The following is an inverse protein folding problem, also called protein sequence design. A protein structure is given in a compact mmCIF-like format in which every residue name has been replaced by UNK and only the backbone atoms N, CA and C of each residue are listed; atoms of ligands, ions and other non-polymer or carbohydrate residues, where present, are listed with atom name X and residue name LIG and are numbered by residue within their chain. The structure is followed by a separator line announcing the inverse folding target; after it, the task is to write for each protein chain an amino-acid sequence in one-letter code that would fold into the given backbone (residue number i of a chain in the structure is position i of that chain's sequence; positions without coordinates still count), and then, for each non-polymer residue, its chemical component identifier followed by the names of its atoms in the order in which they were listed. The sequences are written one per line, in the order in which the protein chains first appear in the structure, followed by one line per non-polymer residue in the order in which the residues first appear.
data_IF_030879735722
#
_entry.id   IF_030879735722
#
_cell.length_a   1.000
_cell.length_b   1.000
_cell.length_c   1.000
_cell.angle_alpha   90.00
_cell.angle_beta   90.00
_cell.angle_gamma   90.00
#
_symmetry.space_group_name_H-M   'P 1'
#
loop_
_entity.id
_entity.type
_entity.pdbx_description
1 polymer ?
#
# COMPACT_ATOMS: atom_id res chain seq x y z
N UNK A 1 13.16 -39.27 11.04
CA UNK A 1 13.81 -38.00 11.34
C UNK A 1 13.36 -37.39 10.00
N UNK A 2 12.05 -37.11 10.00
CA UNK A 2 11.67 -35.68 9.14
C UNK A 2 11.45 -34.51 9.91
N UNK A 3 12.52 -33.41 9.91
CA UNK A 3 12.21 -31.73 10.51
C UNK A 3 11.21 -31.30 10.30
N UNK A 4 10.30 -31.11 11.28
CA UNK A 4 9.07 -29.90 11.06
C UNK A 4 9.50 -28.34 11.04
N UNK A 5 8.92 -28.44 9.70
CA UNK A 5 8.93 -26.88 8.82
C UNK A 5 7.81 -26.23 9.56
N UNK A 6 8.25 -25.20 10.59
CA UNK A 6 7.32 -24.42 11.43
C UNK A 6 7.09 -23.48 10.37
N UNK A 7 5.81 -23.16 10.26
CA UNK A 7 5.03 -22.35 9.54
C UNK A 7 5.24 -21.00 10.27
N UNK A 8 5.71 -20.01 10.19
CA UNK A 8 5.74 -18.63 10.60
C UNK A 8 4.39 -17.93 10.41
N UNK A 9 3.54 -18.40 10.76
CA UNK A 9 2.41 -17.18 10.66
C UNK A 9 2.10 -16.27 10.80
N UNK A 10 1.71 -15.33 9.68
CA UNK A 10 1.82 -13.88 9.41
C UNK A 10 0.47 -13.83 9.88
N UNK A 11 -0.12 -13.81 11.31
CA UNK A 11 -1.32 -13.27 11.34
C UNK A 11 -1.37 -11.93 10.89
N UNK A 12 -2.36 -11.81 10.58
CA UNK A 12 -3.11 -10.41 10.18
C UNK A 12 -4.34 -10.02 11.43
N UNK A 13 -4.18 -9.15 12.52
CA UNK A 13 -5.28 -8.71 12.84
C UNK A 13 -5.25 -7.63 12.37
N UNK A 14 -7.33 -7.73 11.96
CA UNK A 14 -7.33 -6.50 11.07
C UNK A 14 -7.93 -5.29 11.97
N UNK A 15 -6.62 -4.55 11.93
CA UNK A 15 -6.87 -3.22 12.25
C UNK A 15 -7.28 -2.61 11.32
N UNK A 16 -7.94 -1.69 11.32
CA UNK A 16 -8.08 -0.32 10.32
C UNK A 16 -7.97 0.90 10.21
N UNK A 17 -6.79 1.76 9.29
CA UNK A 17 -6.48 3.17 10.13
C UNK A 17 -7.09 3.91 8.50
N UNK A 18 -7.26 4.92 8.82
CA UNK A 18 -7.82 6.24 8.25
C UNK A 18 -7.42 7.56 8.13
N UNK A 19 -6.48 7.94 6.78
CA UNK A 19 -5.84 8.92 6.53
C UNK A 19 -6.50 9.95 5.45
N UNK A 20 -6.78 11.05 6.00
CA UNK A 20 -7.06 12.18 4.73
C UNK A 20 -5.90 12.55 4.30
N UNK A 21 -6.13 12.61 2.94
CA UNK A 21 -5.32 12.81 1.92
C UNK A 21 -6.01 14.48 1.31
N UNK A 22 -5.14 15.30 1.07
CA UNK A 22 -5.43 17.03 0.39
C UNK A 22 -6.26 16.73 -1.07
N UNK A 23 -5.19 15.86 -1.49
CA UNK A 23 -5.89 15.53 -3.06
C UNK A 23 -5.13 14.30 -3.13
N UNK A 24 -5.66 13.76 -5.05
CA UNK A 24 -5.33 12.23 -5.23
C UNK A 24 -3.86 12.40 -5.60
N UNK A 25 -3.10 13.18 -5.60
CA UNK A 25 -1.89 13.03 -6.19
C UNK A 25 -0.57 12.56 -5.20
N UNK A 26 0.59 12.36 -5.86
CA UNK A 26 1.71 11.65 -4.83
C UNK A 26 2.50 12.59 -3.45
N UNK A 27 2.38 14.10 -3.48
CA UNK A 27 2.91 14.21 -2.77
C UNK A 27 1.75 14.29 -1.12
N UNK A 28 0.32 14.67 -1.34
CA UNK A 28 -0.40 14.33 -0.76
C UNK A 28 -0.64 12.98 0.00
N UNK A 29 -0.53 12.11 -0.46
CA UNK A 29 -0.14 10.27 -0.43
C UNK A 29 0.91 10.13 0.64
N UNK A 30 2.21 10.56 -0.15
CA UNK A 30 3.34 10.60 0.74
C UNK A 30 3.13 11.37 2.22
N UNK A 31 2.54 12.45 2.39
CA UNK A 31 1.86 13.30 3.80
C UNK A 31 1.32 12.41 4.55
N UNK A 32 -0.04 11.26 4.16
CA UNK A 32 -0.62 10.50 4.67
C UNK A 32 0.11 9.18 5.22
N UNK A 33 0.36 9.09 4.44
CA UNK A 33 1.66 7.61 4.90
C UNK A 33 2.54 8.18 6.03
N UNK A 34 3.62 9.17 6.05
CA UNK A 34 4.45 9.67 6.48
C UNK A 34 3.47 9.77 8.28
N UNK A 35 2.45 10.52 8.28
CA UNK A 35 1.67 10.55 9.26
C UNK A 35 0.96 9.48 10.09
N UNK A 36 0.68 8.50 8.97
CA UNK A 36 0.41 6.82 9.44
C UNK A 36 1.90 6.41 10.30
N UNK A 37 2.89 6.33 9.87
CA UNK A 37 4.06 5.55 10.07
C UNK A 37 4.61 6.58 11.59
N UNK A 38 4.66 7.66 11.22
CA UNK A 38 4.32 8.38 12.17
C UNK A 38 3.63 8.49 13.83
N UNK A 39 2.13 8.14 13.63
CA UNK A 39 1.48 7.27 14.44
C UNK A 39 1.21 5.75 15.23
N UNK A 40 1.66 4.66 13.92
CA UNK A 40 1.61 3.07 14.25
C UNK A 40 2.92 2.41 14.23
N UNK A 41 4.09 3.55 13.93
CA UNK A 41 5.57 2.91 13.68
C UNK A 41 5.62 2.53 12.21
N UNK A 42 6.64 1.99 11.87
CA UNK A 42 7.26 1.79 10.29
C UNK A 42 6.53 0.45 10.26
N UNK A 43 6.29 0.05 9.26
CA UNK A 43 5.23 -1.19 9.23
C UNK A 43 6.95 -2.13 8.67
N UNK A 44 6.55 -3.33 8.79
CA UNK A 44 7.93 -4.22 7.73
C UNK A 44 7.68 -4.39 6.36
N UNK A 45 6.01 -4.30 6.35
CA UNK A 45 5.65 -4.34 4.67
C UNK A 45 4.47 -3.78 4.30
N UNK A 46 4.22 -2.76 3.32
CA UNK A 46 3.10 -2.14 3.39
C UNK A 46 3.00 -2.77 1.74
N UNK A 47 1.39 -3.13 1.28
CA UNK A 47 1.01 -3.98 -0.08
C UNK A 47 -0.26 -3.28 -0.62
N UNK A 48 -0.08 -2.82 -2.20
CA UNK A 48 -0.97 -1.92 -2.54
C UNK A 48 -1.49 -2.39 -3.67
N UNK A 49 -2.65 -2.09 -3.81
CA UNK A 49 -2.89 -2.32 -5.48
C UNK A 49 -2.48 -1.40 -6.20
N UNK A 50 -2.70 -1.88 -7.54
CA UNK A 50 -2.18 -0.52 -8.52
C UNK A 50 -3.59 0.25 -8.84
N UNK A 51 -4.55 0.69 -8.15
CA UNK A 51 -5.56 1.81 -8.44
C UNK A 51 -6.02 1.34 -10.33
N UNK A 52 -5.78 0.48 -10.68
CA UNK A 52 -6.35 0.23 -12.19
C UNK A 52 -7.62 0.05 -12.24
N UNK A 53 -8.36 -0.38 -11.18
CA UNK A 53 -9.46 -1.52 -11.37
C UNK A 53 -10.45 -0.17 -10.93
N UNK A 54 -10.38 0.96 -10.54
CA UNK A 54 -11.87 1.74 -10.87
C UNK A 54 -12.60 1.81 -11.84
N UNK A 55 -13.18 0.76 -12.55
CA UNK A 55 -13.88 0.62 -13.57
C UNK A 55 -15.16 1.37 -13.18
N UNK A 56 -15.69 2.74 -13.25
CA UNK A 56 -16.85 3.33 -12.77
C UNK A 56 -15.98 4.62 -12.00
N UNK A 57 -15.01 4.94 -11.87
CA UNK A 57 -14.27 6.33 -11.16
C UNK A 57 -15.08 7.56 -12.57
N UNK A 58 -15.20 8.84 -11.84
CA UNK A 58 -15.42 9.47 -12.25
C UNK A 58 -13.91 10.03 -13.22
N UNK A 59 -14.07 10.61 -14.49
CA UNK A 59 -12.96 10.99 -14.98
C UNK A 59 -11.40 11.50 -14.33
N UNK A 60 -12.32 12.64 -13.59
CA UNK A 60 -11.23 13.41 -12.83
C UNK A 60 -10.37 12.60 -11.58
N UNK A 61 -11.33 11.50 -11.13
CA UNK A 61 -10.32 10.47 -10.07
C UNK A 61 -9.35 9.38 -11.51
N UNK A 62 -9.72 9.10 -11.82
CA UNK A 62 -9.28 8.19 -12.88
C UNK A 62 -8.05 9.03 -13.65
N UNK A 63 -7.58 10.18 -13.83
CA UNK A 63 -7.00 11.69 -14.15
C UNK A 63 -5.68 11.51 -13.10
N UNK A 64 -6.48 11.86 -11.68
CA UNK A 64 -5.65 12.14 -10.48
C UNK A 64 -4.86 10.89 -10.35
N UNK A 65 -5.52 9.66 -10.40
CA UNK A 65 -4.87 8.40 -10.18
C UNK A 65 -4.10 8.32 -10.99
N UNK A 66 -3.79 8.20 -12.18
CA UNK A 66 -2.34 8.49 -12.94
C UNK A 66 -1.78 9.52 -12.54
N UNK A 67 -1.90 10.60 -12.40
CA UNK A 67 -0.91 11.56 -11.52
C UNK A 67 0.10 10.94 -10.35
N UNK A 68 -0.56 10.13 -9.62
CA UNK A 68 0.61 9.26 -8.69
C UNK A 68 1.28 8.35 -8.86
N UNK A 69 2.86 9.20 -9.03
CA UNK A 69 3.65 8.60 -9.28
C UNK A 69 4.56 7.33 -8.01
N UNK A 70 3.93 5.91 -8.42
CA UNK A 70 4.61 4.67 -7.89
C UNK A 70 6.17 4.77 -7.22
N UNK A 71 7.04 5.59 -8.18
CA UNK A 71 8.49 5.25 -8.41
C UNK A 71 8.89 6.35 -7.16
N UNK A 72 8.76 8.10 -7.54
CA UNK A 72 8.75 8.24 -6.43
C UNK A 72 8.40 8.40 -4.60
N UNK A 73 7.36 7.24 -4.82
CA UNK A 73 6.64 6.88 -3.60
C UNK A 73 7.63 5.71 -3.08
N UNK A 74 8.02 4.68 -3.86
CA UNK A 74 8.87 3.10 -3.18
C UNK A 74 10.48 4.34 -3.31
N UNK A 75 10.50 5.69 -3.58
CA UNK A 75 11.53 6.41 -3.59
C UNK A 75 12.02 7.01 -1.71
N UNK A 76 10.57 7.34 -1.37
CA UNK A 76 10.62 7.98 -0.66
C UNK A 76 9.96 7.02 0.99
N UNK A 77 9.83 5.78 0.74
CA UNK A 77 9.40 4.67 1.86
C UNK A 77 10.06 3.57 1.76
N UNK A 78 10.88 2.78 0.78
CA UNK A 78 11.20 1.85 0.59
C UNK A 78 13.18 2.23 1.05
N UNK A 79 13.01 1.34 2.36
CA UNK A 79 14.74 1.04 2.69
C UNK A 79 15.40 0.08 3.37
N UNK A 80 16.08 -0.05 4.47
CA UNK A 80 16.36 -1.44 5.06
C UNK A 80 15.18 -1.82 6.23
N UNK A 81 14.16 -1.19 6.38
CA UNK A 81 13.19 -1.45 7.23
C UNK A 81 11.75 -1.30 7.16
N UNK A 82 11.89 -1.20 5.89
CA UNK A 82 10.32 -0.91 5.30
C UNK A 82 10.71 -1.28 3.75
N UNK A 83 9.51 -2.45 3.55
CA UNK A 83 9.28 -2.79 1.79
C UNK A 83 8.03 -2.55 1.83
N UNK A 84 7.96 -2.08 0.53
CA UNK A 84 6.73 -1.67 -0.45
C UNK A 84 6.82 -2.35 -1.42
N UNK A 85 5.19 -3.40 -1.77
CA UNK A 85 5.09 -4.02 -3.12
C UNK A 85 3.64 -3.64 -3.73
N UNK A 86 3.60 -3.54 -4.87
CA UNK A 86 2.47 -3.41 -5.93
C UNK A 86 1.64 -4.58 -6.23
N UNK A 87 0.58 -4.99 -5.98
CA UNK A 87 -0.16 -6.56 -6.42
C UNK A 87 0.13 -5.98 -8.04
N UNK A 88 0.26 -7.51 -8.72
CA UNK A 88 0.33 -7.91 -10.05
C UNK A 88 -1.03 -7.55 -10.58
N UNK A 89 -1.09 -7.12 -11.67
CA UNK A 89 -2.32 -6.89 -12.38
C UNK A 89 -3.13 -8.12 -12.34
N UNK A 90 -3.06 -9.48 -12.08
CA UNK A 90 -3.41 -10.57 -12.47
C UNK A 90 -3.78 -11.04 -11.24
N UNK A 91 -3.64 -10.60 -10.52
CA UNK A 91 -3.84 -10.88 -8.60
C UNK A 91 -4.57 -9.54 -7.85
N UNK A 92 -5.83 -9.38 -8.25
CA UNK A 92 -6.63 -8.12 -7.58
C UNK A 92 -7.21 -8.72 -6.77
N UNK A 93 -7.60 -10.47 -6.09
CA UNK A 93 -7.98 -10.37 -5.24
C UNK A 93 -7.33 -10.63 -3.93
N UNK A 94 -6.10 -10.16 -3.90
CA UNK A 94 -5.11 -10.20 -2.42
C UNK A 94 -4.98 -8.69 -1.78
N UNK A 95 -6.32 -8.10 -2.13
CA UNK A 95 -6.89 -6.87 -1.62
C UNK A 95 -8.04 -7.11 -0.49
N UNK A 96 -8.61 -8.27 -0.76
CA UNK A 96 -9.70 -8.33 -0.23
C UNK A 96 -10.09 -9.73 0.22
N UNK A 97 -10.15 -10.20 1.58
CA UNK A 97 -10.96 -11.38 1.94
C UNK A 97 -12.26 -11.44 1.61
#
# INVERSE_FOLDING_TARGET
MQREQRASGTTFDGAVHLEVAASLNTASCILAVKRFVARRGTPLEMISDRGTNFVGASRELEEAIQEVDHDAMMTAFCGPQMKWTFNSPAAPHFGGC
#
